data_IF_377593285126
#
_entry.id   IF_377593285126
#
_cell.length_a   1.000
_cell.length_b   1.000
_cell.length_c   1.000
_cell.angle_alpha   90.00
_cell.angle_beta   90.00
_cell.angle_gamma   90.00
#
_symmetry.space_group_name_H-M   'P 1'
#
loop_
_entity.id
_entity.type
_entity.pdbx_description
1 polymer ?
#
# COMPACT_ATOMS: atom_id res chain seq x y z
N UNK A 1 27.24 -11.01 9.12
CA UNK A 1 26.07 -9.93 9.53
C UNK A 1 25.87 -8.75 8.19
N UNK A 2 26.67 -8.98 7.32
CA UNK A 2 25.84 -7.40 6.16
C UNK A 2 24.49 -8.06 5.62
N UNK A 3 24.93 -9.61 4.50
CA UNK A 3 24.21 -10.32 4.40
C UNK A 3 22.78 -10.31 5.06
N UNK A 4 22.73 -10.57 6.18
CA UNK A 4 21.63 -10.77 7.25
C UNK A 4 20.57 -9.36 7.38
N UNK A 5 21.68 -8.28 7.14
CA UNK A 5 20.58 -6.80 7.44
C UNK A 5 20.08 -6.73 6.14
N UNK A 6 21.01 -7.06 4.80
CA UNK A 6 20.35 -6.26 3.57
C UNK A 6 19.52 -7.87 3.13
N UNK A 7 19.07 -8.81 3.84
CA UNK A 7 17.76 -9.52 3.40
C UNK A 7 16.59 -9.49 4.63
N UNK A 8 16.89 -9.08 5.73
CA UNK A 8 15.98 -8.26 6.13
C UNK A 8 15.40 -6.81 5.90
N UNK A 9 16.31 -6.27 5.47
CA UNK A 9 16.05 -4.63 4.70
C UNK A 9 15.09 -4.94 3.19
N UNK A 10 15.54 -6.46 3.12
CA UNK A 10 14.99 -6.53 1.26
C UNK A 10 13.52 -6.95 1.67
N UNK A 11 13.30 -7.55 2.89
CA UNK A 11 11.92 -7.87 3.23
C UNK A 11 11.04 -7.00 3.42
N UNK A 12 11.15 -6.44 4.32
CA UNK A 12 10.39 -5.09 5.07
C UNK A 12 10.03 -4.32 3.63
N UNK A 13 10.80 -4.23 2.36
CA UNK A 13 10.60 -3.58 1.66
C UNK A 13 9.75 -3.78 0.77
N UNK A 14 9.85 -5.41 0.65
CA UNK A 14 9.05 -6.22 -0.33
C UNK A 14 7.73 -6.27 0.21
N UNK A 15 7.14 -6.06 1.60
CA UNK A 15 5.78 -5.47 2.25
C UNK A 15 5.43 -4.92 1.77
N UNK A 16 5.91 -3.47 2.04
CA UNK A 16 6.11 -1.95 1.38
C UNK A 16 5.73 -2.01 0.17
N UNK A 17 6.40 -2.36 -0.63
CA UNK A 17 6.38 -2.35 -2.03
C UNK A 17 4.66 -3.34 -2.57
N UNK A 18 4.26 -4.24 -1.89
CA UNK A 18 3.27 -4.98 -2.14
C UNK A 18 1.69 -3.77 -2.05
N UNK A 19 2.03 -3.18 -0.56
CA UNK A 19 0.84 -2.23 -0.29
C UNK A 19 0.53 -1.51 -1.44
N UNK A 20 1.84 -0.57 -2.07
CA UNK A 20 1.58 0.32 -2.77
C UNK A 20 1.43 -0.21 -4.20
N UNK A 21 2.03 -1.29 -5.04
CA UNK A 21 1.91 -1.95 -5.76
C UNK A 21 -0.03 -1.96 -5.73
N UNK A 22 -0.82 -2.06 -4.63
CA UNK A 22 -1.94 -2.54 -4.68
C UNK A 22 -3.22 -1.30 -4.91
N UNK A 23 -2.50 -0.44 -4.45
CA UNK A 23 -2.45 1.22 -4.42
C UNK A 23 -2.59 2.01 -6.03
N UNK A 24 -1.38 1.70 -6.57
CA UNK A 24 -0.76 2.21 -7.95
C UNK A 24 -1.73 1.58 -8.91
N UNK A 25 -2.19 -0.18 -9.10
CA UNK A 25 -2.50 -0.50 -9.62
C UNK A 25 -3.86 -1.07 -9.76
N UNK A 26 -3.93 -1.29 -8.55
CA UNK A 26 -6.00 -1.65 -8.44
C UNK A 26 -6.87 -0.29 -8.24
N UNK A 27 -5.89 0.70 -7.40
CA UNK A 27 -6.87 1.73 -7.36
C UNK A 27 -6.32 2.94 -8.20
N UNK A 28 -5.50 2.68 -9.07
CA UNK A 28 -4.97 3.70 -10.31
C UNK A 28 -4.21 5.06 -9.45
N UNK A 29 -3.77 5.41 -8.33
CA UNK A 29 -3.20 6.05 -7.55
C UNK A 29 -1.91 6.16 -7.88
N UNK A 30 -1.58 6.96 -9.39
CA UNK A 30 -0.27 7.07 -10.07
C UNK A 30 0.44 8.43 -9.91
N UNK A 31 -0.68 9.23 -9.63
CA UNK A 31 -0.10 10.82 -9.75
C UNK A 31 -1.09 11.46 -8.47
N UNK A 32 -0.33 12.11 -7.73
CA UNK A 32 -1.01 13.15 -6.71
C UNK A 32 -2.18 14.33 -7.29
N UNK A 33 -2.35 14.73 -6.89
CA UNK A 33 -3.46 15.84 -7.45
C UNK A 33 -3.16 17.07 -6.59
N UNK A 34 -3.31 17.69 -7.87
CA UNK A 34 -2.43 19.56 -7.68
C UNK A 34 -4.53 20.08 -6.93
N UNK A 35 -4.31 19.20 -5.27
CA UNK A 35 -5.89 19.78 -4.30
C UNK A 35 -5.90 20.15 -3.15
N UNK A 36 -4.04 20.41 -2.83
CA UNK A 36 -3.86 20.95 -1.16
C UNK A 36 -3.21 19.59 -1.11
N UNK A 37 -2.19 19.66 0.43
CA UNK A 37 -2.11 18.69 0.86
C UNK A 37 -2.82 17.57 1.86
N UNK A 38 -4.12 18.57 2.89
CA UNK A 38 -4.83 17.77 3.02
C UNK A 38 -6.07 16.95 2.72
N UNK A 39 -6.60 17.41 1.39
CA UNK A 39 -6.94 16.62 0.74
C UNK A 39 -6.55 15.50 -0.29
N UNK A 40 -5.27 15.18 -0.28
CA UNK A 40 -4.19 14.60 -0.96
C UNK A 40 -3.75 13.53 0.44
N UNK A 41 -3.56 14.03 1.54
CA UNK A 41 -3.66 12.85 2.89
C UNK A 41 -4.75 11.80 2.89
N UNK A 42 -5.76 12.97 2.73
CA UNK A 42 -7.34 12.08 3.03
C UNK A 42 -7.41 11.33 1.61
N UNK A 43 -7.06 11.36 1.00
CA UNK A 43 -7.37 10.28 -0.09
C UNK A 43 -6.75 9.30 0.10
N UNK A 44 -5.02 9.49 -0.12
CA UNK A 44 -4.31 8.23 0.76
C UNK A 44 -4.35 7.67 1.57
N UNK A 45 -5.03 7.91 2.97
CA UNK A 45 -5.36 7.53 3.88
C UNK A 45 -6.56 6.82 3.56
N UNK A 46 -7.36 7.19 2.71
CA UNK A 46 -8.81 6.35 2.37
C UNK A 46 -8.41 5.34 1.46
N UNK A 47 -7.40 5.10 0.63
CA UNK A 47 -7.00 4.39 -0.34
C UNK A 47 -6.60 3.43 0.26
N UNK A 48 -5.46 3.62 1.34
CA UNK A 48 -4.79 2.73 2.22
C UNK A 48 -5.60 1.99 3.13
N UNK A 49 -7.07 2.37 3.63
CA UNK A 49 -8.12 1.66 4.34
C UNK A 49 -8.74 0.41 3.02
N UNK A 50 -9.25 1.22 1.64
CA UNK A 50 -9.56 0.25 0.99
C UNK A 50 -8.20 -0.96 0.30
N UNK A 51 -7.07 -0.54 0.75
CA UNK A 51 -5.81 -1.99 0.12
C UNK A 51 -6.23 -2.89 1.12
N UNK A 52 -6.39 -2.50 2.67
CA UNK A 52 -6.52 -3.27 3.66
C UNK A 52 -7.40 -4.20 3.30
N UNK A 53 -8.97 -3.52 3.08
CA UNK A 53 -9.90 -4.35 2.79
C UNK A 53 -9.87 -5.80 1.51
N UNK A 54 -9.62 -4.75 0.61
CA UNK A 54 -8.68 -5.72 -1.00
C UNK A 54 -7.85 -6.76 -0.47
N UNK A 55 -6.69 -6.73 0.53
CA UNK A 55 -5.95 -7.92 0.71
C UNK A 55 -6.73 -8.89 1.53
N UNK A 56 -7.91 -8.17 2.19
CA UNK A 56 -8.55 -9.20 3.08
C UNK A 56 -9.30 -9.80 2.35
N UNK A 57 -9.79 -9.83 0.96
CA UNK A 57 -10.93 -10.26 0.08
C UNK A 57 -11.08 -11.49 0.58
N UNK A 58 -10.43 -12.53 0.92
CA UNK A 58 -10.38 -13.99 0.22
C UNK A 58 -10.29 -14.38 1.68
N UNK A 59 -10.31 -13.69 2.96
CA UNK A 59 -10.36 -13.78 4.37
C UNK A 59 -12.20 -13.52 4.35
N UNK A 60 -12.79 -12.49 4.01
CA UNK A 60 -14.35 -11.91 4.24
C UNK A 60 -14.97 -12.81 3.42
N UNK A 61 -14.56 -13.67 1.94
CA UNK A 61 -15.85 -13.71 1.15
C UNK A 61 -15.70 -15.37 1.72
N UNK A 62 -15.17 -15.58 2.76
CA UNK A 62 -15.47 -17.24 3.13
C UNK A 62 -16.18 -16.95 4.41
N UNK A 63 -16.55 -16.00 4.92
CA UNK A 63 -17.97 -15.69 5.89
C UNK A 63 -19.07 -16.03 5.21
#
# INVERSE_FOLDING_TARGET
>A
IYNQIERLKAGVRAKVEHAFRVLKQQFGYTKTRYRGLVKNTAQITTLFALGNLWMSRRALAKV
#
